data_IF_711362309924
#
_entry.id   IF_711362309924
#
_cell.length_a   1.000
_cell.length_b   1.000
_cell.length_c   1.000
_cell.angle_alpha   90.00
_cell.angle_beta   90.00
_cell.angle_gamma   90.00
#
_symmetry.space_group_name_H-M   'P 1'
#
loop_
_entity.id
_entity.type
_entity.pdbx_description
1 polymer ?
#
# COMPACT_ATOMS: atom_id res chain seq x y z
N UNK A 1 -14.27 3.09 17.28
CA UNK A 1 -13.48 2.93 18.10
C UNK A 1 -12.88 1.46 18.42
N UNK A 2 -13.66 0.46 18.90
CA UNK A 2 -13.37 -0.75 18.69
C UNK A 2 -13.07 -1.79 18.09
N UNK A 3 -13.48 -1.37 16.34
CA UNK A 3 -13.60 -1.89 15.09
C UNK A 3 -11.86 -1.43 14.48
N UNK A 4 -11.09 -1.04 14.96
CA UNK A 4 -10.04 -0.20 14.44
C UNK A 4 -8.84 -1.58 15.36
N UNK A 5 -9.10 -2.13 16.49
CA UNK A 5 -7.95 -2.85 17.05
C UNK A 5 -8.29 -4.29 16.62
N UNK A 6 -9.10 -4.65 15.97
CA UNK A 6 -8.83 -5.88 15.36
C UNK A 6 -8.33 -6.51 13.79
N UNK A 7 -8.14 -4.75 13.54
CA UNK A 7 -7.30 -5.12 12.18
C UNK A 7 -5.47 -5.22 12.34
N UNK A 8 -5.08 -4.72 14.01
CA UNK A 8 -3.95 -4.99 14.09
C UNK A 8 -3.60 -6.29 14.09
N UNK A 9 -4.58 -7.29 14.72
CA UNK A 9 -3.94 -8.76 14.89
C UNK A 9 -3.94 -9.83 13.54
N UNK A 10 -4.18 -9.20 12.41
CA UNK A 10 -4.07 -9.83 11.09
C UNK A 10 -2.74 -9.94 10.83
N UNK A 11 -1.66 -11.25 10.64
CA UNK A 11 -0.35 -10.97 10.18
C UNK A 11 -0.27 -11.16 8.77
N UNK A 12 -0.65 -9.95 7.85
CA UNK A 12 -0.43 -9.46 6.88
C UNK A 12 -0.22 -7.87 6.93
N UNK A 13 0.81 -7.36 6.26
CA UNK A 13 1.33 -5.77 6.00
C UNK A 13 0.38 -5.02 5.00
N UNK A 14 -0.78 -5.14 5.44
CA UNK A 14 -2.20 -4.73 4.62
C UNK A 14 -2.22 -3.87 4.41
N UNK A 15 -1.79 -2.87 5.56
CA UNK A 15 -1.90 -1.65 6.24
C UNK A 15 -0.38 -0.64 5.34
N UNK A 16 0.68 -1.92 4.96
CA UNK A 16 1.47 -1.00 4.11
C UNK A 16 0.90 -0.76 2.79
N UNK A 17 0.60 -2.12 2.23
CA UNK A 17 -0.16 -2.47 1.00
C UNK A 17 -1.40 -1.48 0.26
N UNK A 18 -2.14 -1.17 1.07
CA UNK A 18 -3.51 0.19 0.93
C UNK A 18 -2.51 1.98 0.93
N UNK A 19 -1.43 2.05 1.65
CA UNK A 19 -0.70 2.95 2.03
C UNK A 19 0.23 3.02 0.43
N UNK A 20 0.74 2.18 -0.25
CA UNK A 20 1.56 1.95 -1.44
C UNK A 20 0.29 2.16 -2.52
N UNK A 21 -0.37 1.63 -2.70
CA UNK A 21 -1.70 1.47 -3.58
C UNK A 21 -2.08 3.27 -3.77
N UNK A 22 -1.86 3.71 -2.73
CA UNK A 22 -2.42 4.90 -2.26
C UNK A 22 -1.88 6.14 -3.07
N UNK A 23 -0.32 5.90 -2.39
CA UNK A 23 1.01 6.50 -2.68
C UNK A 23 0.88 6.19 -4.32
N UNK A 24 0.92 5.63 -5.56
CA UNK A 24 1.23 5.06 -6.60
C UNK A 24 0.67 5.96 -7.36
N UNK A 25 -1.30 5.97 -6.60
CA UNK A 25 -2.19 6.57 -7.01
C UNK A 25 -1.76 8.38 -7.44
N UNK A 26 -1.72 8.79 -6.35
CA UNK A 26 -1.13 9.85 -5.91
C UNK A 26 0.16 10.46 -6.63
N UNK A 27 1.49 9.18 -7.12
CA UNK A 27 2.08 9.83 -7.61
C UNK A 27 1.97 9.74 -9.67
N UNK A 28 1.15 9.00 -9.86
CA UNK A 28 0.71 9.02 -11.38
C UNK A 28 -0.60 10.34 -11.56
N UNK A 29 -1.40 10.81 -10.85
CA UNK A 29 -2.11 11.74 -11.06
C UNK A 29 -1.47 13.12 -11.07
N UNK A 30 -0.41 13.02 -10.07
CA UNK A 30 0.60 14.35 -9.76
C UNK A 30 1.19 14.29 -11.06
N UNK A 31 2.43 13.26 -11.45
CA UNK A 31 2.76 13.29 -12.54
C UNK A 31 1.77 14.02 -14.02
N UNK A 32 0.72 13.21 -14.32
CA UNK A 32 0.09 13.73 -15.05
C UNK A 32 -0.52 15.21 -15.41
N UNK A 33 -0.62 15.99 -14.37
CA UNK A 33 -0.91 17.60 -13.69
C UNK A 33 0.38 18.23 -14.14
N UNK A 34 1.58 17.63 -13.37
CA UNK A 34 2.71 18.32 -13.74
C UNK A 34 2.81 18.28 -15.32
N UNK A 35 2.61 17.26 -15.67
CA UNK A 35 2.96 16.82 -17.47
C UNK A 35 2.19 18.00 -17.95
N UNK A 36 0.84 17.99 -18.18
CA UNK A 36 -0.13 19.09 -18.28
C UNK A 36 0.24 20.37 -18.06
N UNK A 37 1.16 21.03 -17.60
CA UNK A 37 1.64 22.42 -17.08
C UNK A 37 0.65 22.77 -16.01
N UNK A 38 0.20 21.92 -15.27
CA UNK A 38 -0.53 22.72 -13.72
C UNK A 38 0.29 23.25 -12.61
N UNK A 39 0.07 23.92 -12.30
CA UNK A 39 0.98 24.74 -11.45
C UNK A 39 1.03 23.58 -10.36
N UNK A 40 2.42 23.81 -9.63
CA UNK A 40 2.44 22.71 -8.44
C UNK A 40 1.79 22.74 -6.98
N UNK A 41 1.56 23.81 -6.64
CA UNK A 41 0.71 23.85 -5.24
C UNK A 41 -0.68 23.20 -6.00
N UNK A 42 -1.32 23.68 -6.86
CA UNK A 42 -2.79 23.01 -7.72
C UNK A 42 -2.47 21.77 -7.51
N UNK A 43 -1.42 20.97 -8.35
CA UNK A 43 -1.45 19.42 -8.83
C UNK A 43 -1.31 18.95 -7.43
N UNK A 44 -0.65 19.55 -6.20
CA UNK A 44 -0.44 18.73 -5.13
C UNK A 44 -1.93 18.81 -4.53
N UNK A 45 -2.56 19.64 -4.65
CA UNK A 45 -4.21 19.91 -3.22
C UNK A 45 -5.10 18.65 -4.28
N UNK A 46 -4.89 19.14 -5.20
CA UNK A 46 -6.26 17.91 -6.21
C UNK A 46 -5.49 16.49 -6.03
N UNK A 47 -4.56 16.09 -6.25
CA UNK A 47 -3.74 14.76 -6.05
C UNK A 47 -3.59 13.69 -4.44
N UNK A 48 -3.93 14.97 -3.70
CA UNK A 48 -3.62 14.69 -1.96
C UNK A 48 -5.10 13.87 -1.91
N UNK A 49 -6.15 15.05 -2.46
CA UNK A 49 -7.84 14.49 -2.23
C UNK A 49 -7.99 13.58 -3.18
N UNK A 50 -7.41 13.04 -4.57
CA UNK A 50 -8.02 11.95 -5.07
C UNK A 50 -7.01 10.61 -4.96
N UNK A 51 -5.92 10.77 -3.68
CA UNK A 51 -5.05 9.21 -3.37
C UNK A 51 -6.34 8.65 -2.32
N UNK A 52 -6.94 8.71 -1.56
CA UNK A 52 -8.42 8.28 -1.69
C UNK A 52 -7.66 7.57 -0.06
N UNK A 53 -6.82 8.06 1.07
CA UNK A 53 -6.16 7.69 2.09
C UNK A 53 -6.12 9.16 2.60
N UNK A 54 -6.66 9.01 3.67
CA UNK A 54 -6.00 10.46 5.01
C UNK A 54 -5.01 10.63 5.10
N UNK A 55 -4.16 9.81 5.52
CA UNK A 55 -2.63 9.62 5.92
C UNK A 55 -1.87 10.42 4.95
N UNK A 56 -2.20 10.38 3.57
CA UNK A 56 -1.18 10.39 2.31
C UNK A 56 -2.09 12.19 2.32
N UNK A 57 -3.69 12.38 1.97
CA UNK A 57 -3.98 13.42 1.91
C UNK A 57 -3.62 14.82 2.97
N UNK A 58 -4.03 14.04 3.94
CA UNK A 58 -3.27 15.19 5.48
C UNK A 58 -1.37 15.14 5.32
N UNK A 59 -0.46 14.26 4.77
CA UNK A 59 0.69 14.23 4.36
C UNK A 59 1.11 15.33 3.38
N UNK A 60 0.10 15.28 2.46
CA UNK A 60 -0.08 16.34 0.92
C UNK A 60 -0.42 17.64 1.34
N UNK A 61 -1.36 18.01 2.20
CA UNK A 61 -1.92 19.17 2.96
C UNK A 61 -0.64 19.74 3.83
N UNK A 62 0.13 19.41 3.81
CA UNK A 62 1.10 19.59 5.08
C UNK A 62 2.31 20.10 4.40
N UNK A 63 2.61 19.06 2.84
CA UNK A 63 3.32 19.78 1.76
C UNK A 63 3.16 21.66 1.41
N UNK A 64 2.03 21.33 0.72
CA UNK A 64 1.39 22.88 0.18
C UNK A 64 0.93 23.51 0.84
N UNK A 65 1.20 23.58 2.30
CA UNK A 65 1.32 24.83 3.35
C UNK A 65 2.74 25.13 3.78
N UNK A 66 3.49 24.37 3.37
CA UNK A 66 4.65 25.01 3.32
C UNK A 66 5.26 25.39 2.29
N UNK A 67 4.81 25.08 0.97
CA UNK A 67 5.32 25.37 -0.29
C UNK A 67 5.20 27.05 -0.24
N UNK A 68 3.50 27.17 0.20
CA UNK A 68 2.85 28.21 0.06
C UNK A 68 3.85 29.26 0.98
N UNK A 69 4.00 28.85 2.09
CA UNK A 69 4.49 30.03 2.94
C UNK A 69 6.62 30.33 2.63
N UNK A 70 6.70 29.59 1.84
CA UNK A 70 7.93 29.85 0.97
C UNK A 70 9.49 28.62 1.85
N UNK A 71 8.58 27.89 1.98
CA UNK A 71 9.52 26.51 3.06
C UNK A 71 9.45 25.69 1.81
N UNK A 72 10.21 24.70 1.86
CA UNK A 72 10.72 23.36 1.53
C UNK A 72 9.59 22.65 1.10
N UNK A 73 9.65 21.85 -0.33
CA UNK A 73 8.97 20.86 -0.40
C UNK A 73 10.04 19.06 0.57
N UNK A 74 11.07 19.42 0.58
CA UNK A 74 11.40 18.66 1.65
C UNK A 74 11.14 18.36 2.66
N UNK A 75 11.01 19.04 4.01
CA UNK A 75 10.60 19.46 4.91
C UNK A 75 9.35 18.79 5.40
N UNK A 76 8.35 19.04 4.70
CA UNK A 76 7.64 18.13 5.39
C UNK A 76 7.45 16.37 4.72
N UNK A 77 8.03 16.21 3.76
CA UNK A 77 7.66 15.24 2.92
C UNK A 77 8.64 14.19 4.38
N UNK A 78 10.13 14.60 5.01
CA UNK A 78 10.63 13.63 5.85
C UNK A 78 9.81 13.57 6.98
N UNK A 79 8.95 14.07 7.45
CA UNK A 79 8.19 13.85 8.06
C UNK A 79 7.40 12.63 8.06
N UNK A 80 6.53 12.49 6.41
CA UNK A 80 6.04 10.95 6.14
C UNK A 80 7.18 10.23 5.01
N UNK A 81 8.10 9.52 6.07
CA UNK A 81 9.33 8.89 5.13
C UNK A 81 8.85 7.39 4.81
N UNK A 82 7.58 6.95 4.82
CA UNK A 82 7.20 6.00 4.51
C UNK A 82 6.06 6.64 3.22
N UNK A 83 6.00 7.68 2.87
CA UNK A 83 4.82 8.31 1.32
C UNK A 83 6.33 9.04 0.81
N UNK A 84 7.55 9.30 1.06
CA UNK A 84 8.42 10.02 0.12
C UNK A 84 9.67 9.74 0.55
N UNK A 85 10.47 9.11 -0.85
CA UNK A 85 11.65 8.71 -0.74
C UNK A 85 12.28 10.04 -0.19
N UNK A 86 13.56 9.40 0.23
CA UNK A 86 14.69 11.08 0.50
C UNK A 86 14.99 11.49 -1.14
N UNK A 87 14.69 11.05 -2.40
CA UNK A 87 15.42 11.59 -3.55
C UNK A 87 14.77 12.81 -3.36
N UNK A 88 13.72 13.38 -3.47
CA UNK A 88 12.80 14.74 -3.56
C UNK A 88 13.86 15.83 -2.99
N UNK A 89 14.33 15.08 -1.72
CA UNK A 89 15.00 16.69 -1.02
C UNK A 89 16.39 17.00 -1.82
N UNK A 90 16.54 15.60 -2.56
CA UNK A 90 17.61 16.24 -3.37
C UNK A 90 17.57 16.70 -4.59
N UNK A 91 16.30 16.87 -5.52
CA UNK A 91 15.63 17.27 -6.74
C UNK A 91 15.77 18.80 -6.16
N UNK A 92 15.07 18.99 -4.96
CA UNK A 92 14.83 20.45 -4.54
C UNK A 92 16.15 21.46 -4.47
N UNK A 93 17.06 20.79 -3.89
CA UNK A 93 18.50 21.38 -3.51
C UNK A 93 19.64 21.48 -5.01
N UNK A 94 19.11 20.63 -5.89
CA UNK A 94 19.87 20.41 -7.03
C UNK A 94 19.46 21.65 -8.57
N UNK A 95 17.99 21.97 -8.15
CA UNK A 95 17.14 22.60 -8.94
C UNK A 95 16.52 21.63 -10.14
N UNK A 96 16.69 19.97 -9.68
CA UNK A 96 16.52 18.62 -10.70
C UNK A 96 14.97 18.15 -10.33
N UNK A 97 14.04 18.91 -9.92
CA UNK A 97 13.13 18.52 -9.44
C UNK A 97 12.03 17.36 -10.12
N UNK A 98 12.01 17.91 -11.34
CA UNK A 98 11.33 16.90 -12.36
C UNK A 98 11.84 16.12 -12.59
N UNK A 99 13.13 15.64 -13.30
CA UNK A 99 14.16 15.01 -12.92
C UNK A 99 13.48 13.48 -12.25
N UNK A 100 13.24 14.34 -10.65
CA UNK A 100 13.17 13.39 -9.47
C UNK A 100 12.38 13.05 -9.00
N UNK A 101 11.17 13.38 -9.64
CA UNK A 101 9.97 13.53 -9.61
C UNK A 101 9.33 11.97 -10.55
N UNK A 102 10.30 12.18 -11.52
CA UNK A 102 10.31 10.69 -12.59
C UNK A 102 10.79 9.75 -11.68
N UNK A 103 11.98 9.98 -11.37
CA UNK A 103 12.52 9.03 -10.43
C UNK A 103 11.70 8.35 -9.27
N UNK A 104 10.97 9.35 -8.65
CA UNK A 104 9.97 8.99 -7.54
C UNK A 104 9.20 8.02 -7.95
N UNK A 105 8.39 8.36 -9.41
CA UNK A 105 7.45 7.44 -10.05
C UNK A 105 7.92 6.09 -10.37
N UNK A 106 8.63 6.37 -11.03
CA UNK A 106 9.76 4.65 -11.13
C UNK A 106 9.38 3.73 -10.09
N UNK A 107 9.84 4.22 -8.93
CA UNK A 107 10.33 3.62 -7.62
C UNK A 107 9.12 3.07 -6.92
N UNK A 108 8.24 3.65 -6.61
CA UNK A 108 6.59 3.46 -6.41
C UNK A 108 6.23 2.58 -7.48
N UNK A 109 6.14 2.43 -8.97
CA UNK A 109 5.61 1.24 -9.58
C UNK A 109 6.17 0.17 -9.61
N UNK A 110 7.66 0.00 -9.36
CA UNK A 110 8.17 -1.04 -8.95
C UNK A 110 7.52 -1.45 -7.42
N UNK A 111 7.76 -1.04 -6.52
CA UNK A 111 7.25 -1.03 -5.07
C UNK A 111 5.76 -2.14 -5.75
N UNK A 112 4.57 -1.34 -6.36
CA UNK A 112 3.78 -1.66 -6.55
C UNK A 112 4.18 -3.59 -7.23
N UNK A 113 4.79 -3.39 -8.75
CA UNK A 113 4.39 -4.53 -8.81
C UNK A 113 5.42 -5.73 -8.03
N UNK A 114 5.97 -5.21 -7.04
CA UNK A 114 6.57 -6.34 -5.95
C UNK A 114 5.77 -6.61 -4.75
N UNK A 115 4.67 -5.65 -4.63
CA UNK A 115 3.99 -5.91 -3.48
C UNK A 115 2.76 -7.12 -4.16
N UNK A 116 1.97 -6.57 -5.07
CA UNK A 116 1.14 -7.61 -6.35
C UNK A 116 1.92 -9.03 -5.97
N UNK A 117 3.09 -9.09 -6.56
CA UNK A 117 4.39 -10.66 -6.53
C UNK A 117 3.92 -10.93 -5.47
N UNK A 118 3.98 -10.62 -4.41
CA UNK A 118 4.22 -10.65 -2.59
C UNK A 118 2.79 -11.25 -2.56
N UNK A 119 1.62 -10.65 -3.06
CA UNK A 119 0.19 -10.83 -3.07
C UNK A 119 -0.40 -12.33 -3.32
N UNK A 120 0.39 -12.28 -4.78
CA UNK A 120 -0.08 -13.55 -5.59
C UNK A 120 0.90 -14.92 -5.13
N UNK A 121 2.13 -14.42 -4.49
CA UNK A 121 2.89 -15.89 -4.13
C UNK A 121 2.53 -16.49 -2.45
N UNK A 122 1.32 -15.37 -2.16
CA UNK A 122 0.82 -16.32 -0.73
C UNK A 122 -0.74 -16.87 -0.93
N UNK A 123 -1.21 -16.75 -2.52
CA UNK A 123 -2.03 -17.22 -2.95
C UNK A 123 -1.74 -18.93 -2.65
N UNK A 124 -0.66 -19.24 -3.72
CA UNK A 124 -0.61 -20.75 -3.68
C UNK A 124 -0.66 -21.17 -2.02
N UNK A 125 0.18 -21.17 -1.02
CA UNK A 125 0.26 -21.63 0.22
C UNK A 125 -1.40 -21.78 1.03
N UNK A 126 -1.97 -20.69 0.48
CA UNK A 126 -3.43 -20.70 0.72
C UNK A 126 -4.14 -21.93 0.52
N UNK A 127 -4.50 -21.98 -0.81
CA UNK A 127 -4.93 -23.18 -2.07
C UNK A 127 -4.63 -24.07 -1.31
N UNK A 128 -2.91 -24.53 -0.72
CA UNK A 128 -2.91 -26.26 -0.72
C UNK A 128 -2.92 -26.35 0.76
N UNK A 129 -3.50 -25.01 1.54
CA UNK A 129 -4.10 -25.62 3.26
C UNK A 129 -5.36 -25.83 3.09
N UNK A 130 -6.38 -25.00 2.36
CA UNK A 130 -7.55 -25.14 2.10
C UNK A 130 -8.07 -26.48 1.38
N UNK A 131 -7.03 -27.17 0.73
CA UNK A 131 -6.99 -28.38 -0.58
C UNK A 131 -7.13 -29.13 0.80
N UNK A 132 -6.31 -29.14 1.80
CA UNK A 132 -5.44 -29.91 2.61
C UNK A 132 -6.74 -30.27 4.03
N UNK A 133 -7.17 -28.88 3.93
CA UNK A 133 -8.59 -29.55 4.97
C UNK A 133 -9.76 -29.89 4.18
N UNK A 134 -9.82 -29.45 3.14
CA UNK A 134 -11.43 -30.49 2.48
C UNK A 134 -11.20 -31.89 2.17
N UNK A 135 -9.57 -32.29 2.17
CA UNK A 135 -9.21 -33.93 1.63
C UNK A 135 -9.56 -34.45 3.26
N UNK A 136 -8.90 -33.43 4.64
CA UNK A 136 -8.82 -33.99 5.56
C UNK A 136 -10.39 -33.98 5.78
N UNK A 137 -11.26 -33.07 5.88
CA UNK A 137 -12.54 -33.49 6.47
C UNK A 137 -13.12 -34.16 5.52
N UNK A 138 -13.58 -34.73 4.63
CA UNK A 138 -13.65 -36.03 3.75
C UNK A 138 -13.17 -37.06 4.24
N UNK A 139 -12.15 -37.21 4.61
CA UNK A 139 -11.27 -38.93 5.06
C UNK A 139 -11.92 -38.62 6.58
N UNK A 140 -12.01 -37.96 7.89
CA UNK A 140 -12.89 -37.83 9.02
C UNK A 140 -13.80 -38.27 8.81
N UNK A 141 -14.96 -37.09 7.84
CA UNK A 141 -16.07 -37.61 8.04
C UNK A 141 -16.45 -39.42 6.69
N UNK A 142 -15.10 -39.94 6.52
CA UNK A 142 -15.84 -41.47 5.80
C UNK A 142 -15.33 -42.17 6.91
N UNK A 143 -14.19 -41.81 8.18
CA UNK A 143 -13.49 -42.91 8.30
C UNK A 143 -14.43 -42.86 9.92
N UNK A 144 -15.10 -42.23 10.48
CA UNK A 144 -15.36 -41.58 11.77
C UNK A 144 -16.63 -42.67 11.66
N UNK A 145 -17.64 -42.68 10.61
CA UNK A 145 -18.82 -44.10 10.59
C UNK A 145 -18.34 -45.37 11.28
N UNK A 146 -17.28 -45.67 10.05
CA UNK A 146 -16.76 -47.22 10.34
C UNK A 146 -16.14 -47.46 11.95
N UNK A 147 -15.69 -46.19 12.60
CA UNK A 147 -14.86 -46.67 14.11
C UNK A 147 -16.30 -46.64 15.03
N UNK A 148 -17.60 -46.49 14.96
CA UNK A 148 -18.52 -46.42 15.10
C UNK A 148 -19.35 -47.55 15.40
N UNK A 149 -19.40 -48.41 13.82
CA UNK A 149 -19.65 -49.48 13.86
C UNK A 149 -18.60 -50.65 14.19
N UNK A 150 -17.51 -50.57 14.31
CA UNK A 150 -16.48 -51.07 15.02
C UNK A 150 -16.73 -51.63 16.37
N UNK A 151 -16.96 -50.62 17.53
CA UNK A 151 -16.89 -50.21 18.57
C UNK A 151 -18.61 -50.90 19.21
N UNK A 152 -18.98 -51.22 18.04
CA UNK A 152 -20.85 -51.93 18.31
C UNK A 152 -20.55 -53.22 18.23
N UNK A 153 -19.24 -53.72 17.67
CA UNK A 153 -19.17 -55.37 17.78
C UNK A 153 -18.52 -56.36 18.58
N UNK A 154 -17.87 -55.28 19.23
CA UNK A 154 -16.98 -55.64 20.71
C UNK A 154 -18.23 -55.44 21.90
#
# INVERSE_FOLDING_TARGET
>A
MQWDRFKFKIPMKIGGIIQKVALARFSRTYAALVGAGVPMLEAIEITGRTSGNKVVELAMQAVHDSVRRGGTIAEPMRLAPQAFPPMVAVGEETGGLDHMLSKVADFYEDEVAAAVKALTSIIEPVMIVLVGVIVGFIVISMYMPMFKVYDQIK
#
